data_IF_162443619607
#
_entry.id   IF_162443619607
#
_cell.length_a   1.000
_cell.length_b   1.000
_cell.length_c   1.000
_cell.angle_alpha   90.00
_cell.angle_beta   90.00
_cell.angle_gamma   90.00
#
_symmetry.space_group_name_H-M   'P 1'
#
loop_
_entity.id
_entity.type
_entity.pdbx_description
1 polymer ?
#
# COMPACT_ATOMS: atom_id res chain seq x y z
N UNK A 1 14.42 29.46 -74.78
CA UNK A 1 13.52 28.45 -75.36
C UNK A 1 14.61 26.99 -75.36
N UNK A 2 13.71 26.07 -74.87
CA UNK A 2 14.21 24.89 -74.46
C UNK A 2 14.50 23.64 -75.15
N UNK A 3 14.89 22.36 -75.31
CA UNK A 3 14.42 21.78 -74.12
C UNK A 3 15.42 20.02 -74.09
N UNK A 4 15.33 19.74 -72.81
CA UNK A 4 15.35 17.91 -72.34
C UNK A 4 15.41 16.94 -73.39
N UNK A 5 16.66 16.43 -73.57
CA UNK A 5 16.54 14.66 -72.78
C UNK A 5 18.21 14.31 -73.19
N UNK A 6 18.54 13.53 -71.98
CA UNK A 6 19.59 13.05 -71.71
C UNK A 6 19.34 12.62 -70.09
N UNK A 7 18.37 11.17 -70.28
CA UNK A 7 18.64 10.12 -69.40
C UNK A 7 17.73 9.18 -69.90
N UNK A 8 18.10 7.81 -70.76
CA UNK A 8 17.46 6.74 -70.94
C UNK A 8 17.79 6.38 -72.11
N UNK A 9 19.51 5.60 -72.16
CA UNK A 9 20.03 5.08 -73.82
C UNK A 9 21.62 4.60 -72.75
N UNK A 10 21.00 3.53 -71.61
CA UNK A 10 22.13 2.55 -70.58
C UNK A 10 21.53 1.21 -70.72
N UNK A 11 20.36 1.13 -71.56
CA UNK A 11 19.64 -0.39 -71.28
C UNK A 11 19.34 -0.85 -72.07
N UNK A 12 20.38 -1.22 -73.81
CA UNK A 12 20.28 -1.50 -74.61
C UNK A 12 21.32 -2.29 -75.40
N UNK A 13 22.73 -2.73 -75.08
CA UNK A 13 23.78 -2.82 -75.64
C UNK A 13 24.69 -3.65 -75.03
N UNK A 14 24.61 -4.85 -74.41
CA UNK A 14 25.49 -6.06 -73.78
C UNK A 14 24.59 -6.91 -73.51
N UNK A 15 24.02 -7.25 -74.60
CA UNK A 15 22.92 -8.72 -74.33
C UNK A 15 23.05 -9.07 -75.67
N UNK A 16 24.36 -8.92 -76.35
CA UNK A 16 24.51 -10.05 -77.98
C UNK A 16 25.73 -10.31 -78.24
N UNK A 17 25.96 -11.01 -77.13
CA UNK A 17 27.79 -12.18 -77.45
C UNK A 17 28.09 -13.15 -75.81
N UNK A 18 26.72 -13.68 -76.64
CA UNK A 18 26.61 -15.34 -75.16
C UNK A 18 26.61 -16.21 -76.12
N UNK A 19 27.44 -17.03 -76.90
CA UNK A 19 27.66 -18.30 -77.67
C UNK A 19 28.82 -18.26 -78.69
N UNK A 20 30.07 -18.58 -77.74
CA UNK A 20 31.09 -20.01 -77.64
C UNK A 20 32.28 -19.95 -76.95
N UNK A 21 31.89 -20.59 -75.36
CA UNK A 21 33.00 -21.04 -74.84
C UNK A 21 32.56 -21.54 -73.21
N UNK A 22 31.89 -22.39 -73.24
CA UNK A 22 31.17 -23.35 -71.81
C UNK A 22 31.61 -24.56 -72.14
N UNK A 23 33.03 -24.69 -71.92
CA UNK A 23 33.64 -26.09 -71.78
C UNK A 23 34.22 -26.23 -70.07
N UNK A 24 33.31 -27.20 -69.67
CA UNK A 24 33.40 -27.77 -68.19
C UNK A 24 34.72 -27.12 -66.99
N UNK A 25 33.59 -26.51 -65.98
CA UNK A 25 34.24 -27.29 -64.84
C UNK A 25 33.21 -27.05 -63.95
N UNK A 26 32.74 -28.09 -63.89
CA UNK A 26 31.73 -28.41 -62.34
C UNK A 26 32.45 -28.33 -61.56
N UNK A 27 32.52 -27.71 -60.64
CA UNK A 27 32.90 -27.33 -58.76
C UNK A 27 31.59 -28.19 -58.82
N UNK A 28 31.65 -29.73 -57.71
CA UNK A 28 30.21 -29.38 -56.79
C UNK A 28 30.38 -28.60 -56.29
N UNK A 29 28.97 -27.18 -56.39
CA UNK A 29 28.44 -27.29 -55.17
C UNK A 29 27.76 -27.75 -54.23
N UNK A 30 28.56 -28.68 -53.82
CA UNK A 30 27.85 -29.15 -52.07
C UNK A 30 27.54 -28.01 -51.60
N UNK A 31 25.99 -28.37 -51.51
CA UNK A 31 25.52 -27.29 -50.35
C UNK A 31 25.90 -27.53 -48.98
N UNK A 32 26.42 -26.29 -48.56
CA UNK A 32 26.62 -26.53 -47.19
C UNK A 32 25.50 -26.91 -46.51
N UNK A 33 26.40 -28.56 -45.34
CA UNK A 33 25.63 -28.94 -44.90
C UNK A 33 25.51 -28.29 -43.46
N UNK A 34 24.34 -27.88 -43.11
CA UNK A 34 24.11 -27.09 -42.23
C UNK A 34 24.14 -27.95 -41.46
N UNK A 35 25.34 -28.07 -40.44
CA UNK A 35 25.56 -28.97 -39.24
C UNK A 35 25.59 -28.31 -38.44
N UNK A 36 24.02 -28.85 -37.52
CA UNK A 36 22.99 -27.91 -36.44
C UNK A 36 23.70 -27.72 -35.55
N UNK A 37 23.71 -26.40 -34.76
CA UNK A 37 24.59 -25.68 -33.95
C UNK A 37 24.29 -26.88 -33.17
N UNK A 38 25.08 -27.62 -31.86
CA UNK A 38 25.35 -28.48 -31.26
C UNK A 38 23.89 -28.12 -30.00
N UNK A 39 23.30 -28.98 -29.70
CA UNK A 39 22.05 -29.05 -28.93
C UNK A 39 22.94 -29.18 -27.73
N UNK A 40 23.12 -28.51 -26.55
CA UNK A 40 24.16 -28.78 -25.16
C UNK A 40 23.74 -29.62 -24.15
N UNK A 41 24.46 -30.28 -23.33
CA UNK A 41 24.34 -31.17 -22.51
C UNK A 41 23.44 -30.57 -21.88
N UNK A 42 22.66 -31.85 -20.88
CA UNK A 42 21.66 -31.32 -20.01
C UNK A 42 22.60 -30.49 -18.69
N UNK A 43 22.09 -30.29 -17.37
CA UNK A 43 22.27 -29.49 -16.53
C UNK A 43 22.32 -30.98 -15.11
N UNK A 44 23.15 -30.67 -14.69
CA UNK A 44 22.62 -32.23 -13.38
C UNK A 44 22.81 -31.99 -11.98
N UNK A 45 22.42 -32.99 -11.37
CA UNK A 45 22.62 -32.64 -9.30
C UNK A 45 21.64 -31.28 -9.07
N UNK A 46 20.11 -31.54 -10.07
CA UNK A 46 19.30 -30.52 -8.84
C UNK A 46 18.73 -31.32 -8.22
N UNK A 47 19.13 -30.38 -6.54
CA UNK A 47 18.47 -30.58 -5.56
C UNK A 47 17.14 -29.30 -5.46
N UNK A 48 16.15 -29.70 -4.64
CA UNK A 48 15.52 -29.04 -4.92
C UNK A 48 14.71 -29.10 -2.72
N UNK A 49 14.93 -27.87 -2.19
CA UNK A 49 14.22 -28.15 -0.65
C UNK A 49 13.59 -26.81 -0.17
N UNK A 50 13.32 -27.00 0.87
CA UNK A 50 11.95 -25.66 1.30
C UNK A 50 12.97 -24.74 2.45
N UNK A 51 12.31 -24.00 1.97
CA UNK A 51 13.18 -22.72 2.61
C UNK A 51 12.45 -22.46 4.24
N UNK A 52 13.51 -22.44 5.07
CA UNK A 52 13.23 -22.25 6.35
C UNK A 52 12.47 -21.32 6.63
N UNK A 53 11.86 -20.88 7.89
CA UNK A 53 11.17 -19.59 8.26
C UNK A 53 10.26 -19.03 7.72
N UNK A 54 9.59 -19.46 6.38
CA UNK A 54 8.72 -19.26 5.64
C UNK A 54 7.40 -19.55 5.72
N UNK A 55 6.40 -18.80 4.60
CA UNK A 55 4.84 -19.32 4.95
C UNK A 55 4.47 -20.63 4.21
N UNK A 56 5.69 -21.37 3.40
CA UNK A 56 5.68 -22.57 3.09
C UNK A 56 5.04 -22.29 1.29
N UNK A 57 5.69 -21.27 1.37
CA UNK A 57 5.69 -20.66 -0.14
C UNK A 57 6.90 -20.36 -1.17
N UNK A 58 7.59 -21.06 -0.88
CA UNK A 58 8.95 -21.29 -1.43
C UNK A 58 9.35 -21.93 -1.68
N UNK A 59 10.04 -22.78 -2.61
CA UNK A 59 11.30 -23.74 -2.95
C UNK A 59 12.14 -23.54 -3.57
N UNK A 60 13.47 -23.71 -2.56
CA UNK A 60 14.87 -23.09 -3.36
C UNK A 60 15.61 -24.10 -4.46
N UNK A 61 15.75 -24.08 -5.53
CA UNK A 61 16.44 -25.14 -6.42
C UNK A 61 18.09 -24.97 -6.42
N UNK A 62 18.88 -25.64 -6.84
CA UNK A 62 20.48 -25.56 -6.59
C UNK A 62 20.53 -26.62 -7.51
N UNK A 63 21.48 -25.96 -8.93
CA UNK A 63 22.10 -27.71 -9.74
C UNK A 63 23.13 -27.20 -10.23
N UNK A 64 23.72 -28.35 -10.79
CA UNK A 64 25.45 -28.05 -11.30
C UNK A 64 25.55 -27.46 -12.93
N UNK A 65 25.93 -26.60 -13.54
CA UNK A 65 25.85 -25.80 -14.87
C UNK A 65 26.02 -27.08 -15.67
N UNK A 66 25.66 -27.26 -16.79
CA UNK A 66 25.46 -27.61 -18.07
C UNK A 66 27.52 -27.84 -18.29
N UNK A 67 27.95 -29.22 -18.66
CA UNK A 67 29.23 -29.22 -18.87
C UNK A 67 29.56 -28.30 -20.11
N UNK A 68 29.02 -27.60 -20.96
CA UNK A 68 28.93 -27.15 -21.97
C UNK A 68 28.58 -25.01 -22.01
N UNK A 69 28.48 -24.98 -20.54
CA UNK A 69 28.35 -23.76 -20.14
C UNK A 69 29.62 -23.41 -19.50
N UNK A 70 30.95 -23.35 -20.81
CA UNK A 70 32.24 -22.88 -20.72
C UNK A 70 32.17 -21.00 -21.18
N UNK A 71 33.30 -20.35 -20.38
CA UNK A 71 33.00 -19.21 -20.56
C UNK A 71 33.62 -18.55 -22.50
N UNK A 72 33.20 -17.90 -22.95
CA UNK A 72 33.35 -17.89 -24.59
C UNK A 72 32.96 -18.82 -25.28
N UNK A 73 32.33 -19.77 -25.29
CA UNK A 73 31.68 -20.97 -26.08
C UNK A 73 30.32 -20.14 -26.98
N UNK A 74 29.56 -20.27 -25.83
CA UNK A 74 28.25 -19.30 -25.60
C UNK A 74 27.19 -20.61 -26.51
N UNK A 75 27.52 -21.83 -26.09
CA UNK A 75 26.61 -22.93 -26.41
C UNK A 75 25.60 -23.27 -25.44
N UNK A 76 25.47 -22.47 -24.05
CA UNK A 76 24.44 -22.70 -23.43
C UNK A 76 24.14 -21.23 -23.38
N UNK A 77 22.88 -20.56 -23.42
CA UNK A 77 22.28 -19.07 -23.33
C UNK A 77 21.47 -19.17 -22.33
N UNK A 78 21.01 -19.98 -21.94
CA UNK A 78 19.92 -19.81 -21.03
C UNK A 78 19.47 -21.14 -20.29
N UNK A 79 18.86 -21.14 -18.92
CA UNK A 79 18.33 -22.39 -18.07
C UNK A 79 17.08 -22.50 -18.41
N UNK A 80 16.30 -23.38 -18.58
CA UNK A 80 14.80 -23.17 -18.17
C UNK A 80 14.49 -23.90 -16.96
N UNK A 81 13.31 -23.21 -15.93
CA UNK A 81 13.17 -23.92 -15.05
C UNK A 81 11.49 -24.67 -15.34
N UNK A 82 11.42 -25.84 -15.11
CA UNK A 82 10.51 -26.67 -15.59
C UNK A 82 9.54 -27.29 -14.26
N UNK A 83 8.08 -27.33 -13.80
CA UNK A 83 7.57 -27.95 -12.56
C UNK A 83 6.11 -28.67 -13.25
N UNK A 84 6.27 -29.52 -12.49
CA UNK A 84 4.93 -31.01 -12.63
C UNK A 84 4.55 -31.39 -11.05
N UNK A 85 3.13 -31.05 -10.97
CA UNK A 85 2.96 -32.02 -9.73
C UNK A 85 2.51 -33.33 -9.92
N UNK A 86 2.71 -34.13 -11.30
CA UNK A 86 3.34 -35.21 -11.57
C UNK A 86 4.45 -35.80 -11.69
N UNK A 87 5.31 -36.85 -12.03
CA UNK A 87 6.50 -36.89 -12.20
C UNK A 87 6.37 -37.02 -14.00
N UNK A 88 5.29 -37.73 -14.50
CA UNK A 88 5.17 -37.48 -15.97
C UNK A 88 5.00 -36.25 -16.75
N UNK A 89 4.68 -35.84 -15.91
CA UNK A 89 4.31 -34.06 -16.54
C UNK A 89 2.39 -34.12 -16.32
N UNK A 90 2.01 -32.59 -16.82
CA UNK A 90 2.80 -32.50 -17.72
C UNK A 90 3.88 -30.73 -17.15
N UNK A 91 4.21 -30.64 -17.73
CA UNK A 91 5.86 -29.83 -17.10
C UNK A 91 5.00 -28.31 -17.27
N UNK A 92 5.48 -27.03 -16.87
CA UNK A 92 5.22 -25.97 -16.76
C UNK A 92 6.49 -25.25 -16.90
N UNK A 93 6.81 -24.49 -17.63
CA UNK A 93 7.82 -23.37 -17.48
C UNK A 93 7.44 -22.73 -16.59
N UNK A 94 8.06 -22.52 -14.95
CA UNK A 94 7.85 -21.36 -14.41
C UNK A 94 9.01 -20.62 -14.61
N UNK A 95 10.38 -20.26 -15.09
CA UNK A 95 11.18 -19.26 -14.65
C UNK A 95 12.60 -19.66 -16.35
N UNK A 96 12.98 -18.63 -16.38
CA UNK A 96 14.41 -18.61 -17.04
C UNK A 96 15.13 -18.13 -16.70
N UNK A 97 16.89 -18.46 -16.11
CA UNK A 97 17.78 -17.64 -16.18
C UNK A 97 18.98 -17.87 -16.78
N UNK A 98 19.82 -17.04 -16.78
CA UNK A 98 21.12 -16.87 -17.96
C UNK A 98 21.29 -18.02 -17.70
N UNK A 99 22.97 -18.18 -18.75
CA UNK A 99 24.08 -18.98 -18.27
C UNK A 99 24.97 -18.61 -17.42
N UNK A 100 25.43 -19.86 -16.57
CA UNK A 100 26.56 -19.54 -15.04
C UNK A 100 25.49 -19.53 -14.18
N UNK A 101 24.26 -19.50 -14.05
CA UNK A 101 23.30 -19.32 -12.84
C UNK A 101 23.24 -20.90 -12.58
N UNK A 102 23.53 -21.23 -10.95
CA UNK A 102 23.09 -22.31 -10.57
C UNK A 102 21.92 -22.64 -9.34
N UNK A 103 21.52 -21.17 -9.27
CA UNK A 103 20.82 -21.57 -7.83
C UNK A 103 19.39 -20.53 -8.34
N UNK A 104 18.10 -20.92 -8.14
CA UNK A 104 16.88 -20.01 -7.89
C UNK A 104 15.88 -20.44 -7.04
N UNK A 105 15.14 -19.22 -6.34
CA UNK A 105 14.26 -19.82 -5.55
C UNK A 105 12.70 -19.47 -6.65
N UNK A 106 11.78 -20.75 -6.56
CA UNK A 106 10.67 -20.60 -7.09
C UNK A 106 9.39 -20.33 -5.62
N UNK A 107 8.99 -19.25 -6.15
CA UNK A 107 7.49 -18.24 -5.37
C UNK A 107 6.52 -18.58 -5.56
N UNK A 108 6.01 -19.19 -6.51
CA UNK A 108 5.06 -19.47 -7.09
C UNK A 108 3.95 -20.55 -6.62
N UNK A 109 4.94 -21.33 -5.67
CA UNK A 109 4.37 -22.87 -5.29
C UNK A 109 3.30 -22.52 -4.48
N UNK A 110 2.70 -23.67 -3.96
CA UNK A 110 0.95 -23.81 -3.58
C UNK A 110 1.66 -24.19 -2.24
N UNK A 111 1.21 -23.68 -0.61
CA UNK A 111 1.91 -24.66 0.43
C UNK A 111 1.08 -26.18 0.33
N UNK A 112 1.78 -27.14 1.17
CA UNK A 112 1.68 -28.35 1.14
C UNK A 112 1.41 -29.32 -0.18
N UNK A 113 1.87 -28.62 -1.38
CA UNK A 113 1.59 -29.19 -2.80
C UNK A 113 3.07 -30.07 -2.81
N UNK A 114 2.69 -31.31 -3.68
CA UNK A 114 4.13 -31.74 -3.89
C UNK A 114 4.16 -31.43 -5.54
N UNK A 115 5.35 -31.06 -5.76
CA UNK A 115 5.93 -30.78 -6.90
C UNK A 115 7.11 -31.90 -7.54
N UNK A 116 7.29 -31.81 -8.95
CA UNK A 116 8.55 -32.23 -9.11
C UNK A 116 9.07 -31.11 -10.11
N UNK A 117 10.36 -30.94 -10.12
CA UNK A 117 11.43 -30.28 -10.86
C UNK A 117 12.20 -30.77 -12.02
N UNK A 118 12.62 -29.75 -13.13
CA UNK A 118 13.69 -30.31 -13.67
C UNK A 118 14.38 -29.06 -14.17
N UNK A 119 15.47 -29.20 -14.88
CA UNK A 119 16.37 -28.06 -15.06
C UNK A 119 16.66 -28.46 -16.96
N UNK A 120 16.23 -27.49 -17.76
CA UNK A 120 16.54 -27.94 -18.99
C UNK A 120 17.97 -26.58 -19.43
N UNK A 121 18.99 -26.77 -20.27
CA UNK A 121 19.69 -25.97 -20.83
C UNK A 121 19.18 -25.79 -22.39
N UNK A 122 19.06 -24.30 -22.33
CA UNK A 122 18.89 -23.59 -24.13
C UNK A 122 19.88 -23.18 -24.19
N UNK A 123 20.31 -23.46 -25.97
CA UNK A 123 21.06 -22.14 -26.22
C UNK A 123 20.77 -22.60 -27.85
N UNK A 124 21.81 -21.87 -29.19
CA UNK A 124 21.78 -21.38 -30.34
C UNK A 124 21.22 -23.19 -31.18
N UNK A 125 21.83 -24.31 -30.37
CA UNK A 125 21.16 -25.82 -31.14
C UNK A 125 19.84 -26.40 -30.69
N UNK A 126 19.46 -25.17 -29.56
CA UNK A 126 18.25 -25.86 -29.08
C UNK A 126 18.15 -26.49 -28.08
N UNK A 127 17.07 -26.82 -27.31
CA UNK A 127 16.61 -27.41 -25.90
C UNK A 127 17.03 -28.64 -25.46
N UNK A 128 18.19 -28.73 -24.41
CA UNK A 128 18.42 -30.37 -23.64
C UNK A 128 17.36 -30.74 -23.86
N UNK A 129 17.10 -32.23 -23.72
CA UNK A 129 16.76 -33.35 -22.92
C UNK A 129 16.70 -32.95 -21.25
N UNK A 130 15.99 -33.23 -20.27
CA UNK A 130 16.15 -32.75 -18.87
C UNK A 130 16.74 -34.11 -18.74
N UNK A 131 18.04 -33.43 -17.75
CA UNK A 131 18.81 -34.72 -17.07
C UNK A 131 18.44 -35.25 -16.14
N UNK A 132 17.62 -34.83 -15.19
CA UNK A 132 17.25 -35.54 -14.00
C UNK A 132 15.91 -34.48 -13.41
N UNK A 133 14.90 -35.60 -12.94
CA UNK A 133 13.71 -35.00 -12.16
C UNK A 133 14.00 -35.25 -10.92
N UNK A 134 13.58 -34.00 -10.15
CA UNK A 134 14.08 -34.14 -8.46
C UNK A 134 12.69 -34.11 -8.35
N UNK A 135 11.85 -34.90 -7.36
CA UNK A 135 10.97 -34.50 -6.65
C UNK A 135 9.89 -36.14 -5.57
N UNK A 136 9.48 -35.93 -5.05
CA UNK A 136 8.26 -34.80 -4.58
C UNK A 136 9.14 -34.16 -3.83
N UNK A 137 8.81 -32.78 -3.95
CA UNK A 137 8.99 -31.62 -2.96
C UNK A 137 7.98 -30.60 -2.56
N UNK A 138 7.76 -30.26 -1.38
CA UNK A 138 6.88 -29.37 -1.04
C UNK A 138 7.16 -28.42 -0.49
N UNK A 139 6.55 -27.41 -0.38
CA UNK A 139 6.88 -26.48 0.96
C UNK A 139 5.42 -26.22 2.00
N UNK A 140 6.23 -26.11 3.21
CA UNK A 140 5.69 -26.48 4.34
C UNK A 140 5.89 -25.09 5.45
N UNK A 141 4.82 -24.84 5.80
CA UNK A 141 4.84 -23.27 6.56
C UNK A 141 5.04 -23.90 8.11
N UNK A 142 5.88 -23.37 8.20
CA UNK A 142 6.30 -23.43 9.90
C UNK A 142 5.83 -22.23 10.62
N UNK A 143 5.51 -22.37 12.23
CA UNK A 143 4.62 -22.04 12.76
C UNK A 143 5.54 -20.60 13.75
N UNK A 144 6.56 -20.58 13.69
CA UNK A 144 7.30 -20.14 13.85
C UNK A 144 8.79 -19.53 12.88
N UNK A 145 8.77 -18.09 12.61
CA UNK A 145 10.28 -17.81 11.73
C UNK A 145 11.03 -17.12 12.82
N UNK A 146 12.31 -17.24 12.72
CA UNK A 146 13.36 -17.25 14.23
C UNK A 146 13.69 -15.84 13.15
N UNK A 147 14.05 -15.68 12.01
CA UNK A 147 14.60 -14.14 11.82
C UNK A 147 13.79 -12.75 11.85
N UNK A 148 12.43 -13.14 12.09
CA UNK A 148 11.70 -12.16 12.46
C UNK A 148 11.87 -12.24 14.44
N UNK A 149 12.81 -12.02 14.74
CA UNK A 149 12.77 -11.77 16.37
C UNK A 149 12.86 -10.53 16.85
N UNK A 150 12.91 -9.24 15.86
CA UNK A 150 12.85 -8.35 16.09
C UNK A 150 11.60 -7.78 16.49
N UNK A 151 11.11 -8.21 15.32
CA UNK A 151 9.28 -7.96 15.14
C UNK A 151 8.43 -8.18 16.37
N UNK A 152 8.98 -9.36 17.14
CA UNK A 152 8.47 -10.22 18.21
C UNK A 152 8.34 -9.29 19.71
N UNK A 153 9.90 -8.67 19.61
CA UNK A 153 10.24 -8.45 20.90
C UNK A 153 9.76 -7.12 20.52
N UNK A 154 9.52 -6.26 19.43
CA UNK A 154 9.10 -4.89 19.15
C UNK A 154 7.28 -5.00 19.28
N UNK A 155 7.22 -6.30 19.05
CA UNK A 155 5.26 -6.13 19.00
C UNK A 155 5.08 -6.30 20.86
N UNK A 156 5.75 -7.42 21.77
CA UNK A 156 5.51 -7.35 23.06
C UNK A 156 5.53 -6.11 23.48
N UNK A 157 6.75 -5.35 23.43
CA UNK A 157 6.98 -4.21 23.52
C UNK A 157 6.32 -3.19 23.34
N UNK A 158 5.55 -3.31 22.66
CA UNK A 158 4.21 -2.14 22.26
C UNK A 158 3.34 -2.51 23.15
N UNK A 159 2.98 -3.71 22.79
CA UNK A 159 1.77 -4.13 23.78
C UNK A 159 1.82 -4.02 25.39
N UNK A 160 3.12 -4.16 25.71
CA UNK A 160 3.27 -3.98 27.08
C UNK A 160 3.61 -2.55 27.37
N UNK A 161 4.03 -1.77 26.56
CA UNK A 161 3.71 -0.45 27.34
C UNK A 161 2.39 0.67 26.74
N UNK A 162 1.73 -0.36 25.68
CA UNK A 162 0.15 0.30 25.88
C UNK A 162 -0.37 -0.44 27.33
N UNK A 163 -0.40 -1.34 27.60
CA UNK A 163 -1.34 -1.68 28.68
C UNK A 163 -0.56 -1.31 29.79
N UNK A 164 0.66 -1.31 30.31
CA UNK A 164 1.13 -0.40 31.24
C UNK A 164 0.42 1.42 31.82
N UNK A 165 0.56 2.15 30.19
CA UNK A 165 0.26 3.46 30.55
C UNK A 165 -1.30 3.25 30.99
N UNK A 166 -2.21 2.19 30.08
CA UNK A 166 -3.49 2.75 30.15
C UNK A 166 -3.95 2.11 31.94
N UNK A 167 -3.04 1.17 32.64
CA UNK A 167 -3.12 0.89 34.09
C UNK A 167 -3.09 1.39 35.21
N UNK A 168 -1.55 2.41 34.35
CA UNK A 168 -1.04 3.42 35.48
C UNK A 168 -2.19 4.90 35.15
N UNK A 169 -2.95 5.61 33.87
CA UNK A 169 -3.36 6.07 34.27
C UNK A 169 -5.15 6.17 34.87
N UNK A 170 -5.55 4.81 34.66
CA UNK A 170 -6.59 4.16 35.20
C UNK A 170 -6.15 4.52 36.66
N UNK A 171 -5.30 4.26 37.15
CA UNK A 171 -4.95 3.93 38.53
C UNK A 171 -4.82 5.88 39.40
N UNK A 172 -4.94 6.69 38.42
CA UNK A 172 -5.33 8.31 38.68
C UNK A 172 -4.04 9.01 38.17
N UNK A 173 -2.89 8.39 37.85
CA UNK A 173 -1.69 8.86 37.48
C UNK A 173 -2.40 10.31 36.37
N UNK A 174 -2.47 11.09 35.79
CA UNK A 174 -2.46 12.06 35.02
C UNK A 174 -1.20 12.90 34.40
N UNK A 175 -0.61 11.88 33.32
CA UNK A 175 0.14 12.13 32.25
C UNK A 175 0.26 13.47 31.47
N UNK A 176 1.20 13.89 31.13
CA UNK A 176 1.05 15.11 30.02
C UNK A 176 0.68 14.70 29.04
N UNK A 177 -0.25 15.28 27.96
CA UNK A 177 -0.49 15.33 26.81
C UNK A 177 -0.13 15.94 26.04
N UNK A 178 0.43 16.75 24.82
CA UNK A 178 0.73 17.44 24.19
C UNK A 178 -0.88 18.48 23.81
N UNK A 179 -0.50 19.57 24.12
CA UNK A 179 -2.16 19.89 23.41
C UNK A 179 -2.18 20.48 22.08
N UNK A 180 -3.34 19.84 21.57
CA UNK A 180 -3.43 20.27 20.12
C UNK A 180 -4.55 21.05 19.89
N UNK A 181 -3.63 21.94 18.93
CA UNK A 181 -4.54 23.51 18.70
C UNK A 181 -5.67 23.78 18.13
N UNK A 182 -5.52 22.42 17.01
CA UNK A 182 -7.26 21.91 16.96
C UNK A 182 -8.41 21.55 16.84
N UNK A 183 -7.85 20.62 18.91
CA UNK A 183 -8.81 20.60 19.35
C UNK A 183 -9.62 21.39 20.21
N UNK A 184 -8.73 22.65 20.58
CA UNK A 184 -9.26 23.67 21.53
C UNK A 184 -10.23 24.63 20.49
N UNK A 185 -9.64 24.55 19.20
CA UNK A 185 -10.44 25.58 18.45
C UNK A 185 -11.77 24.59 17.89
N UNK A 186 -11.98 23.42 17.99
CA UNK A 186 -13.44 22.87 18.83
C UNK A 186 -14.61 23.88 19.37
N UNK A 187 -13.60 23.80 20.77
CA UNK A 187 -14.82 24.44 21.92
C UNK A 187 -14.40 25.51 21.56
N UNK A 188 -14.28 26.20 20.96
CA UNK A 188 -14.04 27.54 20.43
C UNK A 188 -15.22 27.72 19.28
N UNK A 189 -14.86 26.77 18.45
CA UNK A 189 -15.88 26.92 17.17
C UNK A 189 -17.69 26.81 18.01
N UNK A 190 -17.67 25.84 18.67
CA UNK A 190 -19.04 25.74 19.06
C UNK A 190 -19.54 26.52 19.78
N UNK A 191 -18.72 26.73 21.35
CA UNK A 191 -19.09 28.63 21.87
C UNK A 191 -19.28 29.56 20.58
N UNK A 192 -19.24 29.89 19.59
CA UNK A 192 -18.53 31.23 18.89
C UNK A 192 -20.47 30.30 17.90
N UNK A 193 -20.79 29.83 17.75
CA UNK A 193 -21.86 29.01 17.12
C UNK A 193 -23.01 29.37 18.26
N UNK A 194 -22.74 29.16 19.37
CA UNK A 194 -23.72 29.34 20.54
C UNK A 194 -24.40 30.90 20.85
N UNK A 195 -22.91 31.17 20.85
CA UNK A 195 -22.86 33.41 20.91
C UNK A 195 -23.78 33.70 19.65
N UNK A 196 -23.45 33.29 18.75
CA UNK A 196 -24.28 33.34 17.32
C UNK A 196 -25.99 32.85 17.34
N UNK A 197 -26.15 31.97 18.08
CA UNK A 197 -27.42 31.09 17.88
C UNK A 197 -27.17 30.86 16.93
N UNK A 198 -26.40 30.06 16.08
CA UNK A 198 -26.27 29.24 14.52
C UNK A 198 -26.08 27.90 14.78
N UNK A 199 -26.27 27.08 13.84
CA UNK A 199 -25.94 25.46 14.28
C UNK A 199 -24.52 25.05 13.73
N UNK A 200 -24.17 24.47 14.36
CA UNK A 200 -22.92 23.49 14.04
C UNK A 200 -23.26 22.33 12.96
N UNK A 201 -22.05 22.45 11.72
CA UNK A 201 -22.38 21.73 10.79
C UNK A 201 -20.93 20.59 11.48
N UNK A 202 -21.36 19.43 11.70
CA UNK A 202 -20.06 18.41 11.35
C UNK A 202 -20.37 17.26 9.97
N UNK A 203 -19.15 17.05 9.84
CA UNK A 203 -19.18 15.95 8.77
C UNK A 203 -17.91 15.22 8.78
N UNK A 204 -18.66 13.83 9.06
CA UNK A 204 -17.38 12.70 9.05
C UNK A 204 -16.51 11.86 8.31
N UNK A 205 -16.61 12.80 7.34
CA UNK A 205 -16.03 12.11 6.49
C UNK A 205 -16.98 11.59 5.04
N UNK A 206 -16.40 11.46 3.71
CA UNK A 206 -17.29 11.19 2.56
C UNK A 206 -16.90 9.81 1.93
N UNK A 207 -16.27 8.76 2.99
CA UNK A 207 -16.07 7.01 2.72
C UNK A 207 -17.17 6.44 4.09
N UNK A 208 -16.93 4.98 3.37
CA UNK A 208 -17.79 4.04 4.18
C UNK A 208 -16.59 3.98 5.05
N UNK A 209 -17.09 3.19 6.32
CA UNK A 209 -16.52 2.71 7.65
C UNK A 209 -15.60 1.56 6.86
N UNK A 210 -15.55 1.20 6.46
CA UNK A 210 -14.66 0.40 5.86
C UNK A 210 -12.90 1.41 5.78
N UNK A 211 -13.09 2.77 5.50
CA UNK A 211 -11.76 3.54 5.92
C UNK A 211 -12.03 3.99 7.78
N UNK A 212 -10.71 3.97 7.92
CA UNK A 212 -10.44 4.28 9.58
C UNK A 212 -10.77 5.51 9.81
N UNK A 213 -10.43 6.12 8.80
CA UNK A 213 -10.84 7.88 9.44
C UNK A 213 -12.65 8.36 9.25
N UNK A 214 -13.33 7.43 8.76
CA UNK A 214 -14.49 7.26 8.77
C UNK A 214 -14.81 7.49 10.39
N UNK A 215 -14.24 5.74 10.76
CA UNK A 215 -13.94 5.47 12.58
C UNK A 215 -13.81 6.57 13.37
N UNK A 216 -13.12 7.10 13.04
CA UNK A 216 -12.37 8.27 13.92
C UNK A 216 -13.27 9.47 13.89
N UNK A 217 -13.86 9.56 12.50
CA UNK A 217 -14.33 11.12 12.50
C UNK A 217 -15.96 10.70 13.50
N UNK A 218 -16.59 9.99 13.35
CA UNK A 218 -17.86 9.20 13.71
C UNK A 218 -17.31 9.17 15.48
N UNK A 219 -16.14 8.82 15.82
CA UNK A 219 -15.77 8.84 17.53
C UNK A 219 -15.59 9.98 18.12
N UNK A 220 -15.09 10.83 17.28
CA UNK A 220 -15.24 12.44 17.58
C UNK A 220 -16.30 13.19 17.51
N UNK A 221 -17.29 12.73 17.00
CA UNK A 221 -18.93 13.09 16.72
C UNK A 221 -19.24 12.75 17.60
N UNK A 222 -19.28 11.62 18.60
CA UNK A 222 -19.81 11.54 20.48
C UNK A 222 -19.62 12.46 21.00
N UNK A 223 -17.91 13.29 20.98
CA UNK A 223 -17.96 14.29 21.75
C UNK A 223 -18.15 15.78 20.95
N UNK A 224 -18.28 15.92 20.06
CA UNK A 224 -18.47 17.20 19.54
C UNK A 224 -20.18 17.38 20.14
N UNK A 225 -20.86 16.34 19.85
CA UNK A 225 -22.28 16.35 19.99
C UNK A 225 -22.82 16.30 21.43
N UNK A 226 -21.36 15.80 22.71
CA UNK A 226 -22.01 16.11 24.16
C UNK A 226 -21.68 17.63 24.72
N UNK A 227 -20.62 18.03 23.29
CA UNK A 227 -20.28 19.36 23.94
C UNK A 227 -21.07 20.47 22.87
N UNK A 228 -21.74 20.26 22.06
CA UNK A 228 -23.34 20.90 21.39
C UNK A 228 -24.35 20.77 22.47
N UNK A 229 -24.46 19.93 23.15
CA UNK A 229 -25.61 19.71 23.80
C UNK A 229 -25.53 20.36 25.04
N UNK A 230 -24.73 20.41 25.59
CA UNK A 230 -23.75 21.45 27.29
C UNK A 230 -24.25 22.48 26.39
N UNK A 231 -23.65 23.28 25.89
CA UNK A 231 -23.69 24.72 25.46
C UNK A 231 -25.18 24.98 24.62
N UNK A 232 -26.02 23.78 24.06
CA UNK A 232 -27.55 24.24 23.40
C UNK A 232 -27.83 24.56 22.36
N UNK A 233 -26.42 24.29 21.44
CA UNK A 233 -25.90 24.29 20.10
C UNK A 233 -26.81 23.54 19.30
N UNK A 234 -27.53 24.05 18.19
CA UNK A 234 -28.01 22.97 16.96
C UNK A 234 -26.57 22.39 16.38
N UNK A 235 -27.02 20.89 16.17
CA UNK A 235 -25.84 20.43 15.44
C UNK A 235 -26.45 19.70 13.84
N UNK A 236 -26.22 20.11 12.77
CA UNK A 236 -26.18 19.15 11.66
C UNK A 236 -25.23 18.22 11.17
N UNK A 237 -25.76 17.15 11.01
CA UNK A 237 -24.84 15.88 10.39
C UNK A 237 -25.24 15.08 9.45
N UNK A 238 -24.69 15.70 8.29
CA UNK A 238 -25.07 14.91 6.72
C UNK A 238 -24.22 13.85 6.72
N UNK A 239 -24.70 12.91 6.25
CA UNK A 239 -23.98 11.94 6.11
C UNK A 239 -24.15 10.83 4.82
N UNK A 240 -23.12 10.27 4.06
CA UNK A 240 -22.83 9.94 2.91
C UNK A 240 -23.63 8.17 2.79
N UNK A 241 -23.21 7.44 3.41
CA UNK A 241 -23.68 6.14 3.48
C UNK A 241 -23.94 5.91 4.47
N UNK A 242 -25.23 4.44 3.98
CA UNK A 242 -26.32 4.31 5.20
C UNK A 242 -25.77 3.57 6.40
N UNK A 243 -24.05 2.71 6.21
CA UNK A 243 -23.69 2.73 7.80
C UNK A 243 -23.40 3.32 8.31
N UNK A 244 -22.08 4.39 7.75
CA UNK A 244 -22.10 5.44 8.87
C UNK A 244 -23.37 6.58 9.32
N UNK A 245 -24.04 6.66 8.52
CA UNK A 245 -25.60 7.24 9.07
C UNK A 245 -26.58 6.64 10.22
N UNK A 246 -25.99 5.78 10.49
CA UNK A 246 -26.80 4.62 11.91
C UNK A 246 -25.75 4.80 12.54
N UNK A 247 -24.40 4.32 12.46
CA UNK A 247 -23.79 5.22 13.66
C UNK A 247 -23.58 6.44 14.09
N UNK A 248 -23.50 7.41 13.34
CA UNK A 248 -23.84 8.69 13.44
C UNK A 248 -24.89 9.18 14.12
N UNK A 249 -26.27 8.72 14.11
CA UNK A 249 -27.09 8.90 14.83
C UNK A 249 -27.20 8.83 16.51
N UNK A 250 -26.44 7.09 16.68
CA UNK A 250 -26.22 6.42 17.86
C UNK A 250 -24.71 7.24 18.41
N UNK A 251 -24.14 7.73 17.81
CA UNK A 251 -23.00 8.89 18.43
C UNK A 251 -23.49 10.11 18.69
N UNK A 252 -24.38 10.77 18.10
CA UNK A 252 -24.95 12.16 18.33
C UNK A 252 -26.09 11.57 19.63
N UNK A 253 -26.84 10.91 19.37
CA UNK A 253 -27.69 10.68 20.58
C UNK A 253 -26.85 10.04 22.31
N UNK A 254 -26.12 9.02 21.95
CA UNK A 254 -24.87 8.80 22.60
C UNK A 254 -24.12 10.17 23.71
N UNK A 255 -24.09 10.97 22.79
CA UNK A 255 -23.50 12.28 23.48
C UNK A 255 -24.14 13.16 24.37
N UNK A 256 -25.72 13.05 23.62
CA UNK A 256 -27.02 14.02 24.22
C UNK A 256 -26.87 13.09 25.69
N UNK A 257 -27.10 12.08 25.57
CA UNK A 257 -27.12 11.16 26.98
C UNK A 257 -25.84 11.38 27.79
N UNK A 258 -24.73 11.32 27.48
CA UNK A 258 -23.74 11.21 28.47
C UNK A 258 -23.74 12.89 28.61
N UNK A 259 -23.92 13.79 27.90
CA UNK A 259 -24.40 15.43 28.64
C UNK A 259 -25.76 15.41 29.67
N UNK A 260 -25.89 14.70 30.10
CA UNK A 260 -27.28 14.64 30.76
C UNK A 260 -28.52 15.01 29.67
N UNK A 261 -28.75 15.58 28.61
CA UNK A 261 -29.61 16.56 28.25
C UNK A 261 -30.43 15.65 26.84
N UNK A 262 -30.76 14.33 27.21
CA UNK A 262 -31.27 13.28 26.10
C UNK A 262 -32.95 14.17 25.59
N UNK A 263 -33.26 14.94 26.15
CA UNK A 263 -34.46 15.90 25.77
C UNK A 263 -34.45 16.63 24.73
N UNK A 264 -33.34 16.97 24.45
CA UNK A 264 -32.79 17.75 23.46
C UNK A 264 -31.73 16.95 22.37
N UNK A 265 -32.35 15.72 22.44
CA UNK A 265 -31.99 15.04 20.88
C UNK A 265 -33.01 15.25 20.03
N UNK A 266 -32.41 15.80 18.78
CA UNK A 266 -33.06 16.22 17.01
C UNK A 266 -33.00 14.80 16.75
N UNK A 267 -34.27 14.12 16.15
CA UNK A 267 -33.66 13.02 15.48
C UNK A 267 -33.29 12.92 13.75
N UNK A 268 -33.56 14.27 13.29
CA UNK A 268 -33.06 14.87 12.60
C UNK A 268 -31.73 15.66 11.98
N UNK A 269 -31.01 15.67 13.38
CA UNK A 269 -29.90 15.80 13.50
C UNK A 269 -29.02 15.59 12.53
N UNK A 270 -29.29 13.93 12.23
CA UNK A 270 -28.26 13.15 11.42
C UNK A 270 -29.00 13.01 10.30
N UNK A 271 -28.77 13.01 9.00
CA UNK A 271 -29.34 13.06 7.84
C UNK A 271 -28.11 11.74 6.43
N UNK A 272 -29.18 11.01 6.23
CA UNK A 272 -28.27 10.51 5.13
C UNK A 272 -28.53 11.56 3.47
N UNK A 273 -27.89 11.70 3.02
CA UNK A 273 -27.31 12.20 1.56
C UNK A 273 -28.07 11.42 0.39
N UNK A 274 -26.51 11.33 0.12
CA UNK A 274 -26.20 10.58 -0.95
C UNK A 274 -25.16 9.72 -0.92
N UNK A 275 -24.82 8.63 -1.20
CA UNK A 275 -23.92 7.59 -1.88
C UNK A 275 -22.64 8.85 -2.73
N UNK A 276 -23.25 9.41 -3.84
CA UNK A 276 -22.58 9.95 -5.07
C UNK A 276 -22.15 11.16 -4.66
N UNK A 277 -20.44 11.06 -4.77
CA UNK A 277 -19.90 11.95 -3.98
C UNK A 277 -20.16 13.62 -4.15
N UNK A 278 -20.48 13.47 -5.77
CA UNK A 278 -20.97 15.41 -6.22
C UNK A 278 -22.25 15.93 -5.61
N UNK A 279 -23.27 14.50 -5.74
CA UNK A 279 -24.57 15.24 -4.95
C UNK A 279 -24.54 15.51 -3.79
N UNK A 280 -23.58 14.49 -2.71
CA UNK A 280 -23.44 14.99 -1.42
C UNK A 280 -22.47 16.15 -1.59
N UNK A 281 -21.70 16.62 -1.79
CA UNK A 281 -20.76 17.82 -1.86
C UNK A 281 -22.02 19.16 -2.25
N UNK A 282 -22.73 18.91 -3.47
CA UNK A 282 -23.87 19.83 -3.41
C UNK A 282 -24.82 20.13 -2.80
N UNK A 283 -24.92 19.22 -1.75
CA UNK A 283 -26.00 19.04 -0.87
C UNK A 283 -25.55 19.72 0.17
N UNK A 284 -24.34 19.31 0.70
CA UNK A 284 -23.35 19.80 2.30
C UNK A 284 -23.20 21.46 1.83
N UNK A 285 -23.05 21.73 0.56
CA UNK A 285 -22.52 23.54 0.53
C UNK A 285 -23.80 24.18 0.03
N UNK A 286 -24.65 23.30 -0.01
CA UNK A 286 -26.13 23.82 -0.11
C UNK A 286 -26.69 24.10 1.39
N UNK A 287 -26.51 23.25 2.01
CA UNK A 287 -26.67 23.56 3.57
C UNK A 287 -25.91 24.75 4.11
N UNK A 288 -24.88 25.13 3.88
CA UNK A 288 -23.41 25.91 4.06
C UNK A 288 -24.55 27.13 4.04
N UNK A 289 -24.82 27.46 2.40
CA UNK A 289 -25.83 28.45 1.59
C UNK A 289 -27.20 29.07 2.65
N UNK A 290 -27.49 28.63 2.67
CA UNK A 290 -29.03 28.68 3.04
C UNK A 290 -28.94 28.32 4.78
N UNK A 291 -28.36 27.70 5.10
CA UNK A 291 -28.78 27.47 6.67
C UNK A 291 -27.46 28.18 7.65
N UNK A 292 -26.42 28.57 6.91
CA UNK A 292 -25.02 29.48 7.25
C UNK A 292 -24.69 28.89 8.56
N UNK A 293 -24.35 27.34 8.54
CA UNK A 293 -23.77 27.07 10.09
C UNK A 293 -23.00 28.27 10.65
N UNK A 294 -22.78 28.71 11.77
CA UNK A 294 -21.71 29.47 12.65
C UNK A 294 -20.25 28.70 12.35
N UNK A 295 -19.68 27.55 12.88
CA UNK A 295 -19.07 26.92 12.97
C UNK A 295 -19.35 24.78 11.80
N UNK A 296 -18.12 24.93 11.11
CA UNK A 296 -17.67 23.87 10.23
C UNK A 296 -17.06 22.98 10.61
N UNK A 297 -17.60 21.38 11.25
CA UNK A 297 -16.41 20.51 11.41
C UNK A 297 -16.39 19.23 10.46
N UNK A 298 -14.87 19.19 9.88
CA UNK A 298 -14.92 18.73 8.63
C UNK A 298 -13.57 17.09 9.69
N UNK A 299 -13.90 16.06 9.98
CA UNK A 299 -13.11 15.13 10.27
C UNK A 299 -13.24 13.77 9.70
N UNK A 300 -12.37 13.40 8.75
CA UNK A 300 -12.28 11.86 7.78
C UNK A 300 -11.24 12.66 6.76
N UNK A 301 -11.76 11.43 5.54
CA UNK A 301 -11.37 11.75 4.15
C UNK A 301 -12.51 12.24 3.56
N UNK A 302 -11.95 13.00 2.38
CA UNK A 302 -12.93 14.26 1.66
C UNK A 302 -12.10 14.67 0.33
N UNK A 303 -10.95 13.96 0.11
CA UNK A 303 -10.44 13.68 -1.49
C UNK A 303 -10.38 15.39 -1.80
N UNK A 304 -10.60 15.20 -2.90
CA UNK A 304 -11.02 16.99 -3.55
C UNK A 304 -11.78 17.29 -2.94
N UNK A 305 -13.08 16.70 -2.47
CA UNK A 305 -14.01 17.88 -2.17
C UNK A 305 -13.81 18.40 -1.00
N UNK A 306 -12.80 18.02 -0.30
CA UNK A 306 -12.09 18.99 0.62
C UNK A 306 -12.08 20.57 0.66
N UNK A 307 -11.76 21.12 -0.61
CA UNK A 307 -11.11 22.64 -1.00
C UNK A 307 -12.56 22.65 -1.36
N UNK A 308 -13.35 22.19 -2.06
CA UNK A 308 -15.15 22.89 -2.46
C UNK A 308 -15.93 23.29 -1.49
N UNK A 309 -15.65 21.82 -0.01
CA UNK A 309 -16.14 22.01 1.42
C UNK A 309 -16.24 23.70 1.93
N UNK A 310 -14.94 23.37 2.08
CA UNK A 310 -13.54 24.30 2.68
C UNK A 310 -13.63 26.30 2.14
N UNK A 311 -13.69 26.11 1.13
CA UNK A 311 -14.35 27.67 0.44
C UNK A 311 -14.90 27.63 0.69
N UNK A 312 -16.60 27.07 0.62
CA UNK A 312 -17.62 27.57 1.03
C UNK A 312 -18.13 28.30 2.11
N UNK A 313 -17.42 27.56 2.89
CA UNK A 313 -17.23 27.66 4.22
C UNK A 313 -16.80 28.99 4.91
N UNK A 314 -15.79 29.13 4.38
CA UNK A 314 -14.83 30.20 4.42
C UNK A 314 -15.63 31.46 4.08
N UNK A 315 -16.42 31.52 2.19
CA UNK A 315 -17.19 32.32 1.82
C UNK A 315 -18.80 32.80 2.62
N UNK A 316 -18.95 31.72 4.03
CA UNK A 316 -20.25 31.95 4.60
C UNK A 316 -19.90 32.88 5.77
N UNK A 317 -18.38 32.41 6.04
CA UNK A 317 -17.61 33.40 7.46
C UNK A 317 -17.77 32.48 8.34
N UNK A 318 -17.79 30.94 7.83
CA UNK A 318 -18.39 29.91 9.54
C UNK A 318 -16.65 29.84 9.93
N UNK A 319 -16.48 29.44 11.37
CA UNK A 319 -15.27 28.79 11.24
C UNK A 319 -15.43 27.53 11.09
N UNK A 320 -13.57 26.93 10.83
CA UNK A 320 -13.83 26.09 10.49
C UNK A 320 -12.58 24.95 10.78
N UNK A 321 -13.18 24.06 11.26
CA UNK A 321 -12.19 23.11 12.23
C UNK A 321 -11.93 21.94 11.00
N UNK A 322 -10.63 21.03 10.72
CA UNK A 322 -10.48 19.90 9.83
C UNK A 322 -9.40 19.16 10.21
N UNK A 323 -10.12 17.91 9.87
CA UNK A 323 -8.92 16.47 10.27
C UNK A 323 -9.16 15.89 9.42
N UNK A 324 -7.80 15.69 8.47
CA UNK A 324 -7.51 13.84 7.59
C UNK A 324 -6.18 13.27 8.11
N UNK A 325 -6.10 12.31 7.71
CA UNK A 325 -5.03 11.55 7.48
C UNK A 325 -4.61 11.69 5.93
N UNK A 326 -5.04 11.48 4.92
CA UNK A 326 -4.98 11.95 3.69
C UNK A 326 -3.85 12.90 3.63
N UNK A 327 -2.43 12.49 3.24
CA UNK A 327 -1.33 13.50 2.63
C UNK A 327 -1.83 14.34 1.40
N UNK A 328 -2.64 13.91 0.28
CA UNK A 328 -2.62 14.60 -0.87
C UNK A 328 -4.11 15.99 -0.42
N UNK A 329 -4.57 15.71 1.31
CA UNK A 329 -5.93 16.61 1.27
C UNK A 329 -5.67 17.86 2.39
N UNK A 330 -4.59 17.48 3.39
CA UNK A 330 -3.77 18.43 4.05
C UNK A 330 -3.69 19.81 3.51
N UNK A 331 -3.47 20.11 2.23
CA UNK A 331 -2.96 21.48 1.81
C UNK A 331 -3.98 21.97 1.95
N UNK A 332 -5.44 21.11 1.26
CA UNK A 332 -6.58 22.22 0.57
C UNK A 332 -7.13 22.40 2.20
N UNK A 333 -6.78 21.90 3.15
CA UNK A 333 -7.55 22.15 4.81
C UNK A 333 -6.64 23.21 4.68
N UNK A 334 -5.26 23.15 5.33
CA UNK A 334 -4.46 23.86 5.83
C UNK A 334 -4.64 25.12 5.45
N UNK A 335 -4.71 25.88 4.11
CA UNK A 335 -5.16 26.93 3.36
C UNK A 335 -6.64 26.97 3.66
N UNK A 336 -7.50 26.25 3.71
CA UNK A 336 -8.95 27.20 3.21
C UNK A 336 -10.00 26.82 5.50
N UNK A 337 -8.98 26.28 5.73
CA UNK A 337 -9.51 26.33 7.19
C UNK A 337 -8.78 27.00 8.11
N UNK A 338 -9.39 27.67 9.36
CA UNK A 338 -8.94 27.93 10.31
C UNK A 338 -7.81 27.18 11.25
N UNK A 339 -8.16 26.14 11.43
CA UNK A 339 -7.30 25.00 12.05
C UNK A 339 -7.63 23.64 11.23
N UNK A 340 -6.34 23.05 10.83
CA UNK A 340 -6.21 21.60 10.40
C UNK A 340 -5.47 20.57 11.70
N UNK A 341 -6.20 19.74 12.08
CA UNK A 341 -5.78 17.99 12.80
C UNK A 341 -4.93 17.80 11.52
N UNK A 342 -3.64 17.34 11.91
CA UNK A 342 -2.87 16.90 10.86
C UNK A 342 -2.64 15.28 11.11
N UNK A 343 -2.71 14.11 10.34
CA UNK A 343 -2.11 12.77 10.10
C UNK A 343 -2.69 11.96 11.69
N UNK A 344 -1.85 11.55 12.55
CA UNK A 344 -2.46 11.50 13.62
C UNK A 344 -3.17 11.91 14.73
N UNK A 345 -2.93 13.10 14.53
CA UNK A 345 -4.11 14.22 15.21
C UNK A 345 -5.56 13.98 15.28
N UNK A 346 -6.05 13.25 14.24
CA UNK A 346 -7.05 12.84 13.59
C UNK A 346 -7.48 11.60 14.52
N UNK A 347 -6.64 10.79 14.87
CA UNK A 347 -6.77 9.71 15.66
C UNK A 347 -6.89 9.91 17.28
N UNK A 348 -6.03 10.54 17.44
CA UNK A 348 -5.54 11.53 18.60
C UNK A 348 -7.13 12.11 19.54
N UNK A 349 -7.78 12.76 18.37
CA UNK A 349 -8.49 13.65 18.96
C UNK A 349 -9.75 13.18 19.99
N UNK A 350 -10.51 11.96 19.96
CA UNK A 350 -11.38 11.27 20.42
C UNK A 350 -10.55 11.41 21.88
N UNK A 351 -9.26 11.05 22.32
CA UNK A 351 -8.58 10.74 23.45
C UNK A 351 -8.89 12.06 24.35
N UNK A 352 -8.62 12.81 23.65
CA UNK A 352 -8.11 14.72 24.07
C UNK A 352 -9.60 15.07 24.47
N UNK A 353 -10.51 14.74 23.60
CA UNK A 353 -12.08 15.90 23.63
C UNK A 353 -13.14 14.44 24.62
N UNK A 354 -12.81 13.12 25.02
CA UNK A 354 -13.39 12.09 25.90
C UNK A 354 -12.52 12.38 27.08
N UNK A 355 -11.89 12.72 27.45
CA UNK A 355 -10.46 12.66 28.85
C UNK A 355 -10.61 11.46 29.02
N UNK A 356 -11.04 10.03 28.02
CA UNK A 356 -11.04 8.89 28.78
C UNK A 356 -9.52 8.06 29.15
N UNK A 357 -9.65 7.71 30.29
CA UNK A 357 -8.42 6.90 30.93
C UNK A 357 -7.87 6.13 30.18
N UNK A 358 -8.86 5.08 29.46
CA UNK A 358 -7.98 3.95 28.30
C UNK A 358 -7.48 4.59 26.82
N UNK A 359 -8.29 5.56 26.36
CA UNK A 359 -8.16 6.04 25.36
C UNK A 359 -6.90 6.92 25.83
N UNK A 360 -6.21 8.27 26.36
CA UNK A 360 -5.74 8.87 27.61
C UNK A 360 -4.15 7.65 27.35
N UNK A 361 -4.26 6.61 27.89
CA UNK A 361 -3.76 6.15 28.19
C UNK A 361 -2.41 5.03 27.07
N UNK A 362 -3.72 4.65 25.77
CA UNK A 362 -3.41 4.29 24.80
C UNK A 362 -2.36 5.22 24.06
N UNK A 363 -2.96 6.29 24.16
CA UNK A 363 -2.21 7.57 23.10
C UNK A 363 -0.85 7.19 23.71
N UNK A 364 -0.85 7.81 25.14
CA UNK A 364 1.02 7.77 25.73
C UNK A 364 1.24 6.98 25.42
N UNK A 365 0.97 5.49 25.69
CA UNK A 365 1.93 4.28 25.39
C UNK A 365 2.20 4.42 23.95
N UNK A 366 1.50 4.71 22.43
CA UNK A 366 1.85 4.81 21.42
C UNK A 366 3.10 5.67 21.25
N UNK A 367 2.97 7.12 22.22
CA UNK A 367 3.59 8.16 21.87
C UNK A 367 5.34 7.57 22.17
N UNK A 368 5.18 6.79 23.19
CA UNK A 368 6.64 6.54 23.56
C UNK A 368 6.87 5.36 23.13
N UNK A 369 6.46 4.82 22.33
CA UNK A 369 7.35 3.75 21.48
C UNK A 369 7.70 4.03 20.18
N UNK A 370 6.74 5.42 19.88
CA UNK A 370 7.46 6.18 18.52
C UNK A 370 8.71 6.62 19.27
N UNK A 371 8.96 7.50 20.08
CA UNK A 371 10.09 7.80 20.79
C UNK A 371 11.23 6.97 20.71
N UNK A 372 10.97 5.60 21.07
CA UNK A 372 12.02 4.28 21.04
C UNK A 372 12.66 3.87 19.85
N UNK A 373 11.52 4.22 18.98
CA UNK A 373 11.82 3.47 17.70
C UNK A 373 12.48 5.04 16.59
N UNK A 374 12.04 6.21 17.21
CA UNK A 374 13.09 6.82 16.53
C UNK A 374 14.17 6.91 17.20
N UNK A 375 14.19 6.93 18.18
CA UNK A 375 15.55 7.03 18.96
C UNK A 375 16.47 5.41 18.59
N UNK A 376 15.66 4.44 18.08
CA UNK A 376 16.40 3.24 17.79
C UNK A 376 16.93 3.49 16.40
N UNK A 377 16.02 4.07 15.46
CA UNK A 377 16.72 4.54 13.90
C UNK A 377 18.10 5.27 14.13
N UNK A 378 17.55 6.18 15.21
CA UNK A 378 19.00 7.14 15.19
C UNK A 378 20.41 6.51 16.02
N UNK A 379 20.05 5.46 16.82
CA UNK A 379 20.95 5.04 17.10
C UNK A 379 21.54 3.83 15.74
N UNK A 380 20.67 3.17 15.21
CA UNK A 380 21.20 2.35 14.24
C UNK A 380 21.76 3.17 13.00
N UNK A 381 21.62 4.23 12.70
CA UNK A 381 21.99 5.08 11.46
C UNK A 381 23.40 5.30 12.00
N UNK A 382 23.68 5.75 13.33
CA UNK A 382 25.17 6.16 14.08
C UNK A 382 25.89 5.03 14.02
N UNK A 383 25.53 3.78 14.67
CA UNK A 383 26.28 2.47 14.93
C UNK A 383 26.69 1.83 13.33
N UNK A 384 25.91 1.89 12.43
CA UNK A 384 25.95 1.50 10.79
C UNK A 384 27.19 1.93 10.26
N UNK A 385 27.13 3.85 10.38
CA UNK A 385 27.79 4.88 10.36
C UNK A 385 29.63 4.42 10.62
N UNK A 386 29.52 3.82 11.78
CA UNK A 386 31.12 3.74 12.88
C UNK A 386 31.64 2.17 12.09
N UNK A 387 30.97 1.45 11.27
CA UNK A 387 31.17 0.03 10.71
C UNK A 387 30.59 -1.06 11.87
N UNK A 388 30.12 -0.52 12.54
CA UNK A 388 29.06 -1.40 13.51
C UNK A 388 27.80 -1.79 12.92
N UNK A 389 27.66 -3.36 12.18
CA UNK A 389 26.35 -3.83 11.66
C UNK A 389 25.56 -4.38 11.93
N UNK A 390 25.96 -5.40 13.36
CA UNK A 390 25.13 -5.66 14.27
C UNK A 390 23.89 -5.53 14.66
N UNK A 391 23.25 -4.47 15.02
CA UNK A 391 21.82 -3.82 15.16
C UNK A 391 20.83 -4.11 13.94
N UNK A 392 21.68 -3.03 12.99
CA UNK A 392 21.13 -3.80 11.51
C UNK A 392 21.00 -4.60 10.98
N UNK A 393 22.08 -5.80 11.19
CA UNK A 393 21.23 -7.27 11.00
C UNK A 393 20.51 -7.72 11.55
N UNK A 394 20.60 -7.51 13.08
CA UNK A 394 19.30 -7.35 13.65
C UNK A 394 17.85 -7.19 13.61
N UNK A 395 17.74 -6.11 12.98
CA UNK A 395 16.46 -5.17 12.77
C UNK A 395 16.09 -5.66 11.33
N UNK A 396 17.24 -6.23 10.43
CA UNK A 396 17.01 -6.78 8.86
C UNK A 396 16.25 -8.25 9.11
N UNK A 397 14.51 -7.83 9.01
CA UNK A 397 13.62 -9.17 8.67
C UNK A 397 14.12 -9.37 7.59
N UNK A 398 14.93 -10.27 6.96
CA UNK A 398 14.82 -10.94 5.65
C UNK A 398 13.81 -11.92 5.41
#
# INVERSE_FOLDING_TARGET
MPPLRARRLVWLAVVGLALSSLGARIARCQEPVVGGLPVPRPPSGLVVSDVPNDAGRTLDLVWKLSPDDLPGQHVVTTYYLERSETPAGPWTRIDSVAAGTTTKSDQSVSRNVEYFYRVIAAGPGGVTPAGSITGPVRATSQWINQTRWSVLVGTILFFSFVLYYIASVQAGKKPFVRRIPGIDAIEEAIGRATEMGRPVLYVPGIQDINDIQTVAGLVILESVAKLTARYETPITVPVTYPIPFTIAEEMVKSGYLHAGRPERYDPNSVRFVSPEQFAYVAAVTGIMLRDRPAAHIFMGSFFAESLLLAETGFATGAIQVAGTANVHQLPFFVVACDYTLIGEELYAASAYLSGEPKLVGALKGTDLMKILIVVAVVVGCLLESAGRHGFTIWMATQ
#
